data_IF_766406447507
#
_entry.id   IF_766406447507
#
_cell.length_a   1.000
_cell.length_b   1.000
_cell.length_c   1.000
_cell.angle_alpha   90.00
_cell.angle_beta   90.00
_cell.angle_gamma   90.00
#
_symmetry.space_group_name_H-M   'P 1'
#
loop_
_entity.id
_entity.type
_entity.pdbx_description
1 polymer ?
#
# COMPACT_ATOMS: atom_id res chain seq x y z
N UNK A 1 -1.59 -1.21 11.09
CA UNK A 1 -1.50 -2.13 12.59
C UNK A 1 -0.74 -3.04 12.42
N UNK A 2 -0.46 -3.92 11.73
CA UNK A 2 0.43 -5.21 11.98
C UNK A 2 2.04 -4.36 11.92
N UNK A 3 2.41 -3.12 11.13
CA UNK A 3 3.48 -2.74 11.00
C UNK A 3 3.84 -1.78 12.08
N UNK A 4 2.85 -1.66 12.68
CA UNK A 4 3.29 -0.99 14.28
C UNK A 4 3.62 -2.23 15.75
N UNK A 5 2.71 -2.90 15.09
CA UNK A 5 2.94 -4.29 16.10
C UNK A 5 4.17 -4.74 16.23
N UNK A 6 4.71 -4.93 15.11
CA UNK A 6 6.34 -5.88 14.62
C UNK A 6 7.35 -4.08 15.49
N UNK A 7 6.81 -3.10 14.80
CA UNK A 7 7.37 -1.80 15.33
C UNK A 7 8.01 -1.93 17.43
N UNK A 8 6.63 -2.14 17.73
CA UNK A 8 6.46 -2.61 19.17
C UNK A 8 7.43 -3.78 19.87
N UNK A 9 6.93 -5.41 18.75
CA UNK A 9 7.83 -5.99 19.32
C UNK A 9 9.46 -5.90 19.39
N UNK A 10 9.92 -5.04 18.18
CA UNK A 10 11.71 -5.18 17.82
C UNK A 10 11.89 -4.43 18.74
N UNK A 11 11.22 -3.28 18.90
CA UNK A 11 11.32 -2.35 20.06
C UNK A 11 12.12 -2.88 21.18
N UNK A 12 11.29 -4.02 21.73
CA UNK A 12 11.37 -4.64 23.31
C UNK A 12 12.31 -5.75 23.07
N UNK A 13 12.89 -6.27 21.96
CA UNK A 13 13.68 -7.06 21.85
C UNK A 13 13.23 -8.42 21.18
N UNK A 14 11.81 -8.56 21.20
CA UNK A 14 11.18 -10.00 20.10
C UNK A 14 11.54 -9.70 18.67
N UNK A 15 11.54 -10.67 17.93
CA UNK A 15 12.00 -11.18 16.87
C UNK A 15 10.45 -11.05 16.56
N UNK A 16 10.07 -9.75 15.30
CA UNK A 16 9.20 -9.90 15.14
C UNK A 16 9.10 -9.73 13.40
N UNK A 17 7.64 -10.10 12.64
CA UNK A 17 7.54 -10.23 11.15
C UNK A 17 6.29 -9.55 10.73
N UNK A 18 5.98 -8.89 9.85
CA UNK A 18 4.60 -8.94 9.07
C UNK A 18 4.33 -10.13 7.87
N UNK A 19 3.37 -10.52 8.34
CA UNK A 19 2.73 -11.67 7.44
C UNK A 19 1.62 -10.72 6.96
N UNK A 20 1.60 -11.47 5.58
CA UNK A 20 0.82 -10.99 3.94
C UNK A 20 -0.34 -12.23 3.38
N UNK A 21 -1.11 -12.10 3.46
CA UNK A 21 -1.74 -13.28 2.47
C UNK A 21 -2.35 -11.89 1.53
N UNK A 22 -1.93 -12.22 0.20
CA UNK A 22 -2.07 -10.62 -0.87
C UNK A 22 -3.40 -11.35 -1.38
N UNK A 23 -4.01 -11.84 -1.43
CA UNK A 23 -5.42 -12.20 -1.84
C UNK A 23 -6.17 -13.34 -1.13
N UNK A 24 -7.18 -13.69 -1.09
CA UNK A 24 -8.16 -15.06 -0.23
C UNK A 24 -8.67 -15.39 -1.41
N UNK A 25 -8.60 -16.61 -0.82
CA UNK A 25 -9.30 -17.76 -2.72
C UNK A 25 -10.87 -17.19 -2.45
N UNK A 26 -10.96 -17.09 -1.34
CA UNK A 26 -12.51 -17.51 -1.01
C UNK A 26 -13.50 -15.95 -0.53
N UNK A 27 -13.06 -15.10 -1.25
CA UNK A 27 -13.59 -13.85 -0.25
C UNK A 27 -12.45 -12.82 -1.49
N UNK A 28 -13.26 -11.60 -2.09
CA UNK A 28 -12.15 -10.31 -2.30
C UNK A 28 -11.68 -9.61 -1.64
N UNK A 29 -11.03 -10.23 -0.96
CA UNK A 29 -9.74 -8.72 0.41
C UNK A 29 -8.51 -9.69 0.27
N UNK A 30 -7.92 -8.80 1.19
CA UNK A 30 -6.67 -9.69 1.55
C UNK A 30 -6.20 -9.11 3.30
N UNK A 31 -5.21 -9.61 3.81
CA UNK A 31 -5.17 -9.44 5.43
C UNK A 31 -3.56 -9.26 5.89
N UNK A 32 -2.88 -8.51 6.71
CA UNK A 32 -1.74 -8.77 7.57
C UNK A 32 -2.31 -8.79 8.68
N UNK A 33 -1.24 -9.58 9.35
CA UNK A 33 -1.12 -9.53 10.46
C UNK A 33 0.43 -9.46 11.26
N UNK A 34 0.83 -10.10 12.63
CA UNK A 34 2.09 -10.26 12.76
C UNK A 34 2.31 -12.00 13.57
N UNK A 35 3.49 -12.34 13.19
CA UNK A 35 4.58 -13.21 13.38
C UNK A 35 5.44 -12.78 14.37
N UNK A 36 5.60 -13.51 15.91
CA UNK A 36 6.78 -13.44 16.81
C UNK A 36 7.24 -14.38 16.96
N UNK A 37 8.79 -14.87 17.25
CA UNK A 37 10.04 -15.50 17.69
C UNK A 37 9.81 -16.02 19.07
N UNK A 38 9.46 -16.86 19.88
CA UNK A 38 9.51 -17.24 20.75
C UNK A 38 9.47 -18.80 21.10
N UNK A 39 10.06 -19.08 22.23
CA UNK A 39 10.41 -20.91 22.32
C UNK A 39 10.82 -21.57 21.65
N UNK A 40 11.34 -20.76 21.02
CA UNK A 40 11.96 -21.87 19.64
C UNK A 40 11.33 -21.83 18.69
N UNK A 41 10.50 -21.09 17.86
CA UNK A 41 9.67 -21.41 16.90
C UNK A 41 8.64 -19.84 16.75
N UNK A 42 8.14 -19.65 15.34
CA UNK A 42 7.24 -18.29 15.35
C UNK A 42 5.79 -18.91 15.47
N UNK A 43 5.32 -17.67 16.28
CA UNK A 43 3.63 -17.72 16.69
C UNK A 43 3.05 -16.25 15.84
N UNK A 44 1.85 -16.35 15.22
CA UNK A 44 1.66 -15.78 14.91
C UNK A 44 -0.09 -15.01 15.75
N UNK A 45 0.08 -13.60 15.49
CA UNK A 45 -1.27 -12.97 16.65
C UNK A 45 -1.98 -12.03 16.10
N UNK A 46 -3.05 -11.67 15.76
CA UNK A 46 -3.43 -10.00 15.52
C UNK A 46 -2.74 -8.97 16.20
N UNK A 47 -2.70 -7.96 15.27
CA UNK A 47 -2.22 -7.02 15.82
C UNK A 47 -3.03 -5.86 16.55
N UNK A 48 -4.33 -6.02 16.39
CA UNK A 48 -5.63 -5.25 17.50
C UNK A 48 -6.55 -5.89 18.32
N UNK A 49 -6.44 -7.51 17.70
CA UNK A 49 -7.33 -8.20 18.56
C UNK A 49 -6.36 -9.02 19.79
N UNK A 50 -6.42 -8.09 21.15
CA UNK A 50 -5.67 -8.71 22.50
C UNK A 50 -6.50 -10.28 22.48
N UNK A 51 -5.98 -11.14 21.74
CA UNK A 51 -6.36 -12.77 22.52
C UNK A 51 -4.94 -13.15 23.26
N UNK A 52 -5.61 -14.37 24.22
CA UNK A 52 -4.75 -14.36 25.61
C UNK A 52 -3.83 -15.64 25.25
N UNK A 53 -4.09 -16.14 24.05
CA UNK A 53 -2.78 -16.74 23.31
C UNK A 53 -2.23 -17.36 22.10
N UNK A 54 -1.45 -17.38 21.60
CA UNK A 54 -0.38 -17.33 20.67
C UNK A 54 -1.13 -18.10 19.68
N UNK A 55 -0.91 -18.06 18.20
CA UNK A 55 -1.87 -19.15 17.00
C UNK A 55 -2.99 -18.82 17.61
N UNK A 56 -3.65 -17.81 17.40
CA UNK A 56 -5.22 -17.11 17.22
C UNK A 56 -5.24 -15.82 16.94
N UNK A 57 -6.39 -15.67 16.13
CA UNK A 57 -6.56 -14.66 15.95
C UNK A 57 -7.97 -14.63 14.86
N UNK A 58 -9.01 -13.74 14.50
CA UNK A 58 -9.99 -13.32 13.75
C UNK A 58 -9.97 -14.90 12.47
N UNK A 59 -8.76 -14.29 11.93
CA UNK A 59 -8.54 -15.07 10.74
C UNK A 59 -7.22 -16.20 10.57
N UNK A 60 -8.15 -16.96 11.97
CA UNK A 60 -7.48 -18.22 11.91
C UNK A 60 -7.92 -18.86 10.98
N UNK A 61 -9.04 -19.03 10.88
CA UNK A 61 -9.76 -20.19 9.39
C UNK A 61 -9.34 -19.31 8.13
N UNK A 62 -9.61 -18.37 8.04
CA UNK A 62 -9.38 -17.34 6.91
C UNK A 62 -7.90 -17.88 6.09
N UNK A 63 -7.29 -17.97 7.02
CA UNK A 63 -5.48 -18.32 6.83
C UNK A 63 -5.44 -19.69 6.36
N UNK A 64 -5.97 -20.67 6.99
CA UNK A 64 -6.23 -22.06 6.76
C UNK A 64 -6.80 -22.39 5.45
N UNK A 65 -7.41 -21.30 4.65
CA UNK A 65 -7.62 -21.69 3.20
C UNK A 65 -7.02 -20.41 2.06
N UNK A 66 -6.25 -20.50 2.87
CA UNK A 66 -4.92 -19.19 1.67
C UNK A 66 -4.69 -20.13 1.03
N UNK A 67 -4.05 -19.72 -0.71
CA UNK A 67 -3.61 -20.00 -1.20
C UNK A 67 -1.89 -19.95 -1.45
N UNK A 68 -1.93 -18.70 -0.94
CA UNK A 68 -0.43 -18.39 -0.04
C UNK A 68 -0.30 -17.16 0.80
N UNK A 69 0.58 -17.86 1.53
CA UNK A 69 0.75 -16.70 3.03
C UNK A 69 2.06 -16.27 2.90
N UNK A 70 3.25 -15.02 2.96
CA UNK A 70 4.37 -14.67 2.70
C UNK A 70 4.74 -13.45 4.02
N UNK A 71 6.04 -13.17 4.01
CA UNK A 71 6.59 -12.23 4.65
C UNK A 71 7.97 -11.77 4.09
N UNK A 72 8.12 -10.85 4.00
CA UNK A 72 9.09 -9.74 2.78
C UNK A 72 10.25 -9.72 4.53
N UNK A 73 11.20 -10.03 3.83
CA UNK A 73 12.55 -9.68 4.42
C UNK A 73 13.54 -9.42 3.23
N UNK A 74 14.74 -8.13 4.00
CA UNK A 74 15.84 -7.48 3.08
C UNK A 74 17.13 -7.90 3.55
N UNK A 75 17.79 -8.42 2.42
CA UNK A 75 19.01 -9.48 2.71
C UNK A 75 19.18 -10.73 2.39
N UNK A 76 19.80 -11.23 2.57
CA UNK A 76 20.36 -12.48 2.62
C UNK A 76 19.51 -13.21 3.41
N UNK A 77 19.18 -14.83 3.11
CA UNK A 77 18.31 -15.37 4.11
C UNK A 77 18.52 -16.78 3.04
N UNK A 78 18.64 -17.88 4.09
CA UNK A 78 18.60 -19.11 3.93
C UNK A 78 17.89 -20.34 5.09
N UNK A 79 17.69 -20.96 4.49
CA UNK A 79 16.92 -22.04 4.77
C UNK A 79 15.32 -21.89 5.09
N UNK A 80 15.00 -20.53 3.95
CA UNK A 80 13.19 -20.45 4.29
C UNK A 80 12.90 -20.46 2.48
N UNK A 81 11.80 -20.59 1.89
CA UNK A 81 11.25 -20.93 0.15
C UNK A 81 11.05 -19.56 -0.02
N UNK A 82 11.92 -19.22 -0.80
CA UNK A 82 11.87 -17.99 -1.43
C UNK A 82 10.77 -18.29 -2.78
N UNK A 83 9.42 -17.07 -2.80
CA UNK A 83 8.62 -17.31 -3.83
C UNK A 83 8.75 -16.23 -4.96
N UNK A 84 9.42 -15.20 -4.67
CA UNK A 84 9.35 -14.33 -5.35
C UNK A 84 11.03 -13.11 -4.71
N UNK A 85 11.40 -12.53 -6.03
CA UNK A 85 12.02 -11.25 -5.79
C UNK A 85 11.60 -10.03 -6.07
N UNK A 86 11.59 -9.12 -5.33
CA UNK A 86 11.83 -7.73 -6.12
C UNK A 86 12.61 -7.08 -5.89
N UNK A 87 13.56 -6.47 -6.02
CA UNK A 87 15.01 -5.55 -5.80
C UNK A 87 15.55 -6.29 -4.89
N UNK A 88 15.81 -5.94 -3.40
CA UNK A 88 16.31 -6.12 -2.33
C UNK A 88 15.40 -6.87 -1.29
N UNK A 89 13.97 -7.21 -1.66
CA UNK A 89 13.45 -7.93 -0.64
C UNK A 89 12.91 -9.02 -1.64
N UNK A 90 13.24 -9.95 -0.66
CA UNK A 90 12.69 -11.51 -0.45
C UNK A 90 11.54 -11.55 -0.05
N UNK A 91 10.51 -12.39 -0.52
CA UNK A 91 9.20 -12.73 -0.43
C UNK A 91 9.48 -14.39 0.24
N UNK A 92 9.02 -14.50 1.58
CA UNK A 92 8.98 -15.99 2.27
C UNK A 92 7.69 -16.14 2.09
N UNK A 93 7.92 -17.73 1.89
CA UNK A 93 6.68 -18.42 2.18
C UNK A 93 6.31 -18.93 3.47
N UNK A 94 5.31 -18.24 4.18
CA UNK A 94 4.67 -18.91 5.38
C UNK A 94 3.66 -19.80 5.72
N UNK A 95 2.90 -19.87 4.57
CA UNK A 95 1.78 -20.91 4.62
C UNK A 95 1.80 -22.17 4.90
N UNK A 96 2.80 -23.08 5.15
CA UNK A 96 3.43 -24.32 6.12
C UNK A 96 2.24 -23.87 7.91
N UNK A 97 3.41 -23.00 8.16
CA UNK A 97 2.20 -22.51 9.35
C UNK A 97 1.07 -22.27 9.81
N UNK A 98 -0.15 -22.09 8.34
CA UNK A 98 -1.62 -22.12 8.71
C UNK A 98 -2.14 -22.83 8.02
N UNK A 99 -1.89 -23.59 6.22
CA UNK A 99 -2.60 -24.24 5.70
C UNK A 99 -1.97 -25.72 5.52
N UNK A 100 -2.60 -26.56 4.97
CA UNK A 100 -2.31 -27.84 4.46
C UNK A 100 -2.02 -27.34 3.26
N UNK A 101 -0.68 -27.90 2.77
CA UNK A 101 -0.06 -27.11 1.71
C UNK A 101 0.48 -28.30 0.74
N UNK A 102 0.81 -28.37 -0.59
CA UNK A 102 1.48 -29.15 -1.47
C UNK A 102 2.57 -27.93 -2.47
N UNK A 103 3.76 -28.59 -3.13
CA UNK A 103 4.71 -28.14 -3.79
C UNK A 103 4.11 -28.40 -5.16
N UNK A 104 3.62 -27.39 -5.88
CA UNK A 104 2.81 -27.18 -7.49
C UNK A 104 4.50 -26.76 -8.18
N UNK A 105 5.30 -28.04 -9.35
CA UNK A 105 5.84 -27.58 -9.93
C UNK A 105 5.57 -27.39 -11.30
N UNK A 106 6.35 -26.59 -11.90
CA UNK A 106 5.70 -25.41 -13.55
C UNK A 106 6.92 -26.04 -14.52
N UNK A 107 7.05 -26.97 -15.22
CA UNK A 107 7.80 -27.21 -15.94
C UNK A 107 7.24 -26.42 -17.70
N UNK A 108 8.01 -25.43 -18.32
CA UNK A 108 8.14 -24.77 -19.61
C UNK A 108 8.55 -25.47 -20.45
N UNK A 109 8.47 -26.02 -21.92
CA UNK A 109 9.09 -26.34 -22.70
C UNK A 109 8.38 -25.49 -23.99
N UNK A 110 9.09 -25.54 -25.43
CA UNK A 110 9.15 -24.93 -26.51
C UNK A 110 8.36 -25.95 -27.46
N UNK A 111 7.85 -25.59 -28.60
CA UNK A 111 6.72 -26.66 -29.31
C UNK A 111 7.96 -28.21 -29.80
N UNK A 112 9.30 -27.78 -29.73
CA UNK A 112 10.13 -28.70 -29.78
C UNK A 112 10.59 -30.11 -28.71
N UNK A 113 9.81 -29.41 -27.50
CA UNK A 113 9.92 -30.18 -26.64
C UNK A 113 11.31 -29.55 -25.44
N UNK A 114 11.98 -28.49 -25.71
CA UNK A 114 13.10 -28.54 -25.04
C UNK A 114 12.81 -27.27 -24.05
N UNK A 115 13.81 -27.42 -22.77
CA UNK A 115 13.23 -26.92 -21.78
C UNK A 115 13.45 -25.15 -22.33
N UNK A 116 12.67 -24.62 -21.72
CA UNK A 116 12.30 -22.93 -21.66
C UNK A 116 13.10 -22.54 -20.18
N UNK A 117 14.68 -21.87 -20.54
CA UNK A 117 15.18 -21.10 -19.12
C UNK A 117 14.93 -19.46 -19.32
N UNK A 118 14.73 -19.27 -18.10
CA UNK A 118 14.30 -18.16 -17.72
C UNK A 118 12.43 -17.53 -18.50
N UNK A 119 11.90 -18.52 -18.25
CA UNK A 119 9.99 -18.04 -18.37
C UNK A 119 9.64 -17.40 -17.46
N UNK A 120 8.95 -16.38 -17.21
CA UNK A 120 8.06 -16.00 -15.99
C UNK A 120 7.05 -16.64 -16.42
N UNK A 121 6.68 -17.58 -14.86
CA UNK A 121 5.78 -17.75 -14.32
C UNK A 121 5.38 -17.12 -13.62
N UNK A 122 3.85 -16.77 -13.69
CA UNK A 122 3.05 -16.09 -12.76
C UNK A 122 1.98 -17.28 -11.66
N UNK A 123 1.87 -17.05 -10.45
CA UNK A 123 0.86 -18.12 -10.02
C UNK A 123 -0.27 -17.18 -9.16
N UNK A 124 -1.22 -17.39 -10.20
CA UNK A 124 -2.60 -16.14 -9.74
C UNK A 124 -3.52 -16.77 -9.07
N UNK A 125 -4.11 -16.13 -8.65
CA UNK A 125 -5.43 -16.48 -7.41
C UNK A 125 -6.49 -15.48 -7.71
N UNK A 126 -7.37 -15.96 -8.02
CA UNK A 126 -8.91 -15.30 -8.61
C UNK A 126 -9.61 -14.03 -7.38
N UNK A 127 -9.24 -12.89 -7.80
CA UNK A 127 -10.07 -12.09 -6.47
C UNK A 127 -9.91 -10.57 -7.14
N UNK A 128 -11.23 -9.80 -6.59
CA UNK A 128 -11.66 -8.60 -7.29
C UNK A 128 -12.16 -8.65 -8.87
N UNK A 129 -13.13 -10.09 -9.02
CA UNK A 129 -12.64 -10.29 -10.41
C UNK A 129 -11.59 -10.60 -11.70
N UNK A 130 -10.80 -10.81 -11.36
CA UNK A 130 -8.82 -10.75 -11.95
C UNK A 130 -7.92 -11.68 -11.37
N UNK A 131 -7.10 -12.34 -12.22
CA UNK A 131 -6.37 -12.73 -11.73
C UNK A 131 -5.10 -12.45 -10.82
N UNK A 132 -4.67 -12.32 -9.84
CA UNK A 132 -4.22 -11.55 -9.33
C UNK A 132 -2.51 -12.29 -8.74
N UNK A 133 -1.63 -12.14 -9.41
CA UNK A 133 0.23 -13.32 -9.29
C UNK A 133 0.67 -12.62 -7.97
N UNK A 134 0.14 -13.71 -7.37
CA UNK A 134 0.98 -14.08 -5.84
C UNK A 134 1.99 -14.27 -5.44
N UNK A 135 2.93 -14.93 -6.58
CA UNK A 135 3.80 -15.33 -6.53
C UNK A 135 4.27 -15.73 -8.06
N UNK A 136 5.58 -14.64 -8.58
CA UNK A 136 5.80 -14.69 -9.97
C UNK A 136 7.72 -15.58 -10.04
N UNK A 137 7.99 -16.26 -10.76
CA UNK A 137 9.05 -17.02 -10.25
C UNK A 137 9.71 -17.34 -11.76
N UNK A 138 11.02 -17.25 -12.15
CA UNK A 138 11.56 -17.69 -13.49
C UNK A 138 11.86 -19.22 -13.82
N UNK A 139 11.44 -19.68 -14.69
CA UNK A 139 11.84 -21.19 -14.66
C UNK A 139 13.77 -21.18 -15.00
N UNK A 140 14.10 -22.58 -14.11
CA UNK A 140 15.53 -22.52 -14.26
C UNK A 140 15.90 -23.44 -15.31
N UNK A 141 17.23 -24.01 -15.65
CA UNK A 141 17.96 -24.72 -16.72
C UNK A 141 17.43 -25.34 -17.30
N UNK A 142 16.26 -26.01 -16.27
CA UNK A 142 15.38 -27.56 -17.02
C UNK A 142 13.94 -26.91 -17.28
N UNK A 143 14.19 -25.59 -17.38
CA UNK A 143 12.88 -25.19 -17.81
C UNK A 143 11.61 -25.09 -16.78
N UNK A 144 11.99 -25.43 -15.42
CA UNK A 144 11.34 -25.58 -14.39
C UNK A 144 11.29 -24.81 -13.01
N UNK A 145 10.23 -24.49 -12.51
CA UNK A 145 10.01 -23.83 -11.29
C UNK A 145 9.06 -24.07 -10.23
N UNK A 146 8.85 -24.03 -9.08
CA UNK A 146 7.80 -24.47 -8.22
C UNK A 146 7.66 -23.80 -7.37
N UNK A 147 6.33 -23.64 -6.23
CA UNK A 147 6.40 -23.23 -5.02
C UNK A 147 5.59 -23.99 -4.18
N UNK A 148 5.62 -24.05 -3.02
CA UNK A 148 4.32 -24.32 -2.39
C UNK A 148 3.27 -23.57 -1.43
N UNK A 149 2.02 -24.59 -2.04
CA UNK A 149 1.01 -23.35 -2.43
C UNK A 149 -0.37 -24.27 -1.83
N UNK A 150 -1.05 -23.52 -0.90
CA UNK A 150 -2.59 -24.32 -0.61
C UNK A 150 -3.46 -25.12 -2.01
N UNK A 151 -4.03 -25.74 -1.08
CA UNK A 151 -5.41 -26.98 -1.89
C UNK A 151 -6.43 -26.55 -2.71
N UNK A 152 -6.18 -25.61 -3.61
CA UNK A 152 -6.97 -25.24 -4.34
C UNK A 152 -6.83 -25.11 -5.97
N UNK A 153 -7.78 -23.86 -6.42
CA UNK A 153 -7.31 -23.38 -8.02
C UNK A 153 -6.12 -22.24 -8.09
N UNK A 154 -5.50 -22.88 -9.18
CA UNK A 154 -4.72 -21.48 -9.07
C UNK A 154 -4.54 -21.39 -10.53
N UNK A 155 -4.63 -19.97 -10.92
CA UNK A 155 -3.98 -19.66 -11.79
C UNK A 155 -2.85 -19.58 -13.17
N UNK A 156 -1.70 -20.97 -13.50
CA UNK A 156 -0.58 -20.39 -14.10
C UNK A 156 -0.38 -19.83 -15.16
N UNK A 157 0.26 -18.70 -15.80
CA UNK A 157 0.35 -17.83 -16.45
C UNK A 157 2.17 -18.20 -16.59
N UNK A 158 2.44 -18.18 -18.14
CA UNK A 158 3.49 -17.95 -18.62
C UNK A 158 4.34 -17.03 -19.53
N UNK A 159 4.98 -16.38 -19.45
CA UNK A 159 5.57 -15.18 -20.12
C UNK A 159 6.93 -15.47 -20.81
N UNK A 160 7.13 -15.42 -21.85
CA UNK A 160 8.79 -14.90 -22.59
C UNK A 160 9.04 -14.57 -23.95
N UNK A 161 9.06 -13.62 -23.84
CA UNK A 161 9.55 -12.83 -25.07
C UNK A 161 8.08 -11.87 -25.29
N UNK A 162 7.47 -12.45 -26.05
CA UNK A 162 6.38 -11.90 -27.20
C UNK A 162 5.06 -12.95 -26.96
N UNK A 163 5.85 -14.34 -26.41
CA UNK A 163 5.09 -15.53 -26.19
C UNK A 163 4.31 -15.76 -24.83
N UNK A 164 2.71 -15.85 -24.70
CA UNK A 164 2.25 -15.92 -23.83
C UNK A 164 1.32 -17.29 -23.33
N UNK A 165 1.20 -17.89 -22.40
CA UNK A 165 0.55 -19.27 -22.33
C UNK A 165 -0.26 -19.18 -20.77
N UNK A 166 -1.61 -19.87 -21.06
CA UNK A 166 -1.87 -19.60 -19.58
C UNK A 166 -2.89 -20.78 -19.20
N UNK A 167 -2.95 -21.59 -17.88
CA UNK A 167 -3.35 -22.68 -17.57
C UNK A 167 -3.85 -22.76 -15.81
N UNK A 168 -5.40 -23.08 -15.92
CA UNK A 168 -5.99 -22.98 -14.98
C UNK A 168 -5.77 -24.35 -13.98
N UNK A 169 -5.17 -24.62 -13.09
CA UNK A 169 -5.08 -26.02 -12.22
C UNK A 169 -5.89 -26.07 -11.21
N UNK A 170 -6.29 -27.41 -11.04
CA UNK A 170 -7.00 -27.57 -9.49
C UNK A 170 -5.47 -28.18 -8.75
N UNK A 171 -4.92 -27.54 -7.72
CA UNK A 171 -3.61 -28.03 -7.08
C UNK A 171 -3.66 -29.48 -6.24
N UNK A 172 -5.14 -29.80 -5.76
CA UNK A 172 -4.99 -31.23 -5.11
C UNK A 172 -4.26 -32.42 -6.32
N UNK A 173 -5.14 -31.87 -7.50
CA UNK A 173 -5.14 -32.96 -8.84
C UNK A 173 -3.66 -33.32 -9.38
N UNK A 174 -3.10 -32.41 -9.17
CA UNK A 174 -1.85 -32.34 -9.95
C UNK A 174 -0.68 -32.06 -9.26
N UNK A 175 0.96 -33.01 -9.45
CA UNK A 175 1.80 -31.93 -8.83
C UNK A 175 2.80 -31.36 -9.60
N UNK A 176 2.54 -31.35 -10.96
CA UNK A 176 3.36 -30.86 -11.73
C UNK A 176 2.55 -30.48 -13.04
N UNK A 177 2.69 -29.21 -13.65
CA UNK A 177 2.18 -28.60 -14.59
C UNK A 177 3.22 -28.16 -16.10
N UNK A 178 2.42 -29.10 -16.84
CA UNK A 178 3.72 -28.71 -18.15
C UNK A 178 2.63 -28.17 -19.00
N UNK A 179 3.60 -26.85 -19.23
CA UNK A 179 3.24 -25.61 -20.60
C UNK A 179 4.01 -25.99 -21.60
N UNK A 180 3.49 -25.75 -23.15
CA UNK A 180 4.10 -25.84 -24.23
C UNK A 180 4.10 -24.51 -24.45
N UNK A 181 5.03 -23.84 -24.15
CA UNK A 181 5.09 -22.27 -25.07
C UNK A 181 4.83 -22.06 -26.50
N UNK A 182 3.47 -22.14 -26.57
CA UNK A 182 3.44 -21.53 -27.93
C UNK A 182 2.48 -20.11 -28.63
N UNK A 183 2.71 -19.72 -29.75
CA UNK A 183 1.78 -18.13 -29.72
C UNK A 183 0.55 -19.22 -30.35
N UNK A 184 -0.45 -18.49 -29.88
CA UNK A 184 -1.41 -19.30 -29.90
C UNK A 184 -2.94 -17.63 -29.90
N UNK A 185 -3.32 -17.79 -31.06
CA UNK A 185 -3.87 -16.10 -31.29
C UNK A 185 -5.03 -16.47 -30.51
N UNK A 186 -5.35 -15.00 -29.89
CA UNK A 186 -6.62 -15.24 -28.86
C UNK A 186 -7.97 -14.94 -29.75
N UNK A 187 -9.04 -16.25 -29.60
CA UNK A 187 -10.28 -15.90 -30.05
C UNK A 187 -11.08 -15.09 -28.99
N UNK A 188 -11.80 -13.67 -28.90
CA UNK A 188 -12.29 -13.01 -28.11
C UNK A 188 -13.60 -13.58 -28.43
N UNK A 189 -14.06 -14.30 -29.13
CA UNK A 189 -15.41 -14.58 -29.46
C UNK A 189 -16.15 -15.91 -28.66
N UNK A 190 -15.28 -16.63 -28.21
CA UNK A 190 -15.01 -17.87 -27.12
C UNK A 190 -15.53 -17.38 -25.89
N UNK A 191 -16.71 -17.79 -24.83
CA UNK A 191 -16.33 -17.47 -23.60
C UNK A 191 -16.49 -18.79 -23.13
N UNK A 192 -15.14 -18.78 -22.00
CA UNK A 192 -14.51 -19.96 -21.00
C UNK A 192 -15.47 -20.20 -20.01
N UNK A 193 -16.10 -21.11 -19.21
CA UNK A 193 -16.37 -21.31 -18.37
C UNK A 193 -15.81 -22.24 -17.11
N UNK A 194 -15.58 -21.45 -16.01
CA UNK A 194 -14.58 -22.41 -14.90
C UNK A 194 -15.27 -22.18 -13.58
N UNK A 195 -14.55 -23.11 -12.95
CA UNK A 195 -15.33 -23.27 -11.29
C UNK A 195 -13.34 -22.63 -10.51
N UNK A 196 -13.59 -21.70 -9.97
CA UNK A 196 -12.42 -21.22 -9.11
C UNK A 196 -12.70 -21.86 -7.22
N UNK A 197 -11.92 -22.54 -6.97
CA UNK A 197 -12.26 -23.61 -5.54
C UNK A 197 -11.31 -23.25 -5.13
N UNK A 198 -11.40 -22.94 -3.71
CA UNK A 198 -10.88 -22.51 -2.75
C UNK A 198 -10.14 -23.32 -1.85
N UNK A 199 -9.36 -23.49 -0.99
CA UNK A 199 -8.99 -24.27 -0.01
C UNK A 199 -9.66 -25.15 0.97
N UNK A 200 -9.94 -26.09 1.57
CA UNK A 200 -11.07 -26.20 2.76
C UNK A 200 -10.30 -25.86 3.72
N UNK A 201 -11.38 -25.53 4.99
CA UNK A 201 -11.38 -24.88 5.91
C UNK A 201 -10.86 -26.08 6.92
N UNK A 202 -9.28 -26.07 7.27
CA UNK A 202 -8.48 -27.28 7.80
C UNK A 202 -7.06 -26.53 8.65
N UNK A 203 -7.54 -25.96 9.63
CA UNK A 203 -6.38 -25.03 10.47
C UNK A 203 -5.18 -25.97 11.17
N UNK A 204 -4.10 -25.78 10.85
CA UNK A 204 -2.85 -26.55 10.93
C UNK A 204 -2.40 -25.93 12.24
N UNK A 205 -2.10 -24.66 12.58
CA UNK A 205 -1.84 -24.48 14.01
C UNK A 205 -2.51 -23.35 14.65
N UNK A 206 -3.73 -23.64 15.03
CA UNK A 206 -4.46 -23.18 15.79
C UNK A 206 -4.44 -23.20 17.18
N UNK A 207 -4.44 -22.38 18.57
CA UNK A 207 -4.71 -22.84 19.49
C UNK A 207 -6.39 -22.43 19.82
N UNK A 208 -6.57 -22.91 20.85
CA UNK A 208 -8.16 -23.69 21.39
C UNK A 208 -8.10 -23.25 22.63
N UNK A 209 -7.99 -21.58 22.70
CA UNK A 209 -8.58 -20.99 24.17
C UNK A 209 -9.45 -21.49 24.54
N UNK A 210 -8.80 -21.77 26.45
CA UNK A 210 -10.26 -22.06 27.38
C UNK A 210 -11.26 -20.91 27.68
N UNK A 211 -12.24 -20.84 28.03
CA UNK A 211 -13.41 -19.73 28.50
C UNK A 211 -12.97 -19.30 29.17
N UNK A 212 -12.29 -19.50 30.33
CA UNK A 212 -11.58 -18.14 31.16
C UNK A 212 -10.56 -17.45 30.68
N UNK A 213 -9.82 -18.09 28.97
CA UNK A 213 -9.33 -17.11 28.39
C UNK A 213 -10.39 -15.97 27.57
N UNK A 214 -10.73 -16.86 26.61
CA UNK A 214 -11.46 -16.07 26.21
C UNK A 214 -12.56 -14.84 26.79
N UNK A 215 -13.15 -15.45 28.01
CA UNK A 215 -13.69 -13.97 29.16
C UNK A 215 -12.58 -13.13 29.34
N UNK A 216 -11.25 -13.44 29.54
CA UNK A 216 -10.24 -12.37 29.74
C UNK A 216 -9.99 -11.90 28.73
N UNK A 217 -9.78 -12.26 27.42
CA UNK A 217 -9.53 -12.05 26.33
C UNK A 217 -10.55 -10.69 25.82
N UNK A 218 -12.22 -11.15 26.06
CA UNK A 218 -13.60 -10.00 25.97
C UNK A 218 -12.99 -8.53 26.87
N UNK A 219 -12.90 -9.27 28.08
CA UNK A 219 -12.86 -8.05 29.34
C UNK A 219 -11.93 -7.29 29.04
N UNK A 220 -10.87 -7.63 28.33
CA UNK A 220 -9.32 -6.89 27.82
C UNK A 220 -9.79 -5.96 26.84
N UNK A 221 -10.50 -6.36 25.74
CA UNK A 221 -11.16 -5.70 24.53
C UNK A 221 -11.69 -4.43 24.95
N UNK A 222 -13.17 -4.90 26.04
CA UNK A 222 -13.86 -4.37 26.53
C UNK A 222 -13.00 -2.81 27.03
N UNK A 223 -12.24 -3.20 28.05
CA UNK A 223 -10.89 -2.04 28.63
C UNK A 223 -10.75 -1.38 27.28
N UNK A 224 -9.97 -1.91 26.72
CA UNK A 224 -9.27 -1.05 25.59
C UNK A 224 -10.31 -0.02 24.88
N UNK A 225 -11.22 -0.69 24.04
CA UNK A 225 -12.08 0.13 23.49
C UNK A 225 -12.86 1.20 24.67
N UNK A 226 -13.34 0.94 25.79
CA UNK A 226 -13.49 2.22 26.78
C UNK A 226 -12.21 3.10 26.70
N UNK A 227 -11.52 3.16 26.76
CA UNK A 227 -9.66 3.73 26.60
C UNK A 227 -9.76 4.33 25.56
N UNK A 228 -10.05 3.69 24.47
CA UNK A 228 -9.91 4.31 23.38
C UNK A 228 -11.21 5.62 22.93
N UNK A 229 -12.34 5.07 23.36
CA UNK A 229 -13.40 6.06 23.39
C UNK A 229 -13.18 7.06 24.21
N UNK A 230 -12.92 7.16 25.08
CA UNK A 230 -12.78 8.20 26.55
C UNK A 230 -11.48 9.23 25.91
N UNK A 231 -10.40 8.24 25.24
CA UNK A 231 -9.29 9.36 24.49
C UNK A 231 -9.99 10.50 23.09
N UNK A 232 -10.68 9.34 22.44
CA UNK A 232 -11.18 9.84 21.14
C UNK A 232 -11.78 11.00 21.46
N UNK A 233 -13.42 10.96 22.45
CA UNK A 233 -13.42 12.16 23.09
C UNK A 233 -12.94 13.50 23.83
N UNK A 234 -11.72 12.95 24.41
CA UNK A 234 -11.20 14.04 24.88
C UNK A 234 -10.42 14.47 24.11
N UNK A 235 -10.30 14.68 22.70
CA UNK A 235 -9.42 14.88 21.93
C UNK A 235 -10.17 16.52 21.22
N UNK A 236 -11.24 16.27 21.08
CA UNK A 236 -12.46 17.39 20.73
C UNK A 236 -13.38 18.52 21.55
N UNK A 237 -12.79 19.52 21.99
CA UNK A 237 -13.65 20.32 22.67
C UNK A 237 -14.59 21.32 21.39
N UNK A 238 -15.95 20.80 22.31
CA UNK A 238 -16.93 21.44 21.18
C UNK A 238 -17.38 22.52 21.22
N UNK A 239 -16.75 23.40 22.64
CA UNK A 239 -17.26 24.77 23.00
C UNK A 239 -16.15 25.55 22.38
N UNK A 240 -14.78 25.21 22.41
CA UNK A 240 -13.63 26.18 21.72
C UNK A 240 -13.84 26.01 20.03
N UNK A 241 -14.05 24.72 20.18
CA UNK A 241 -14.80 24.77 18.16
C UNK A 241 -15.69 25.74 17.55
N UNK A 242 -16.19 25.67 18.48
CA UNK A 242 -17.82 26.34 17.91
C UNK A 242 -16.85 28.19 18.29
N UNK A 243 -16.56 28.29 19.32
CA UNK A 243 -16.41 29.86 19.99
C UNK A 243 -15.02 29.91 18.52
N UNK A 244 -14.18 29.37 17.89
CA UNK A 244 -13.14 29.71 16.54
C UNK A 244 -14.32 30.03 15.74
N UNK A 245 -14.88 29.10 15.56
CA UNK A 245 -16.32 29.60 14.21
C UNK A 245 -17.16 30.09 14.14
N UNK A 246 -17.49 30.77 15.11
CA UNK A 246 -17.90 32.03 15.13
C UNK A 246 -17.09 33.30 15.38
N UNK A 247 -16.33 33.26 16.46
CA UNK A 247 -15.18 33.95 15.85
C UNK A 247 -14.66 35.16 14.77
N UNK A 248 -14.46 34.05 13.58
CA UNK A 248 -13.84 34.02 12.52
C UNK A 248 -15.09 34.11 11.06
N UNK A 249 -16.36 33.63 11.43
CA UNK A 249 -17.17 33.97 10.76
C UNK A 249 -16.83 32.64 9.79
N UNK A 250 -16.20 31.01 10.38
CA UNK A 250 -16.48 30.09 9.69
C UNK A 250 -17.63 29.22 9.41
N UNK A 251 -17.69 28.38 8.52
CA UNK A 251 -18.93 27.48 7.79
C UNK A 251 -19.49 26.00 8.80
N UNK A 252 -20.10 25.92 9.28
CA UNK A 252 -20.67 24.29 10.04
C UNK A 252 -19.32 23.48 9.73
N UNK A 253 -19.13 23.58 8.64
CA UNK A 253 -18.09 22.18 7.58
C UNK A 253 -16.76 22.53 8.46
N UNK A 254 -16.40 23.25 8.43
CA UNK A 254 -15.16 23.42 9.41
C UNK A 254 -15.58 23.03 10.87
N UNK A 255 -16.20 23.18 11.66
CA UNK A 255 -16.37 22.39 12.28
C UNK A 255 -16.36 20.95 12.78
N UNK A 256 -17.15 20.62 11.78
CA UNK A 256 -17.17 19.43 11.48
C UNK A 256 -15.54 18.66 11.27
N UNK A 257 -15.49 19.33 9.91
CA UNK A 257 -13.45 18.93 9.96
C UNK A 257 -12.86 18.96 11.33
N UNK A 258 -12.89 20.03 12.50
CA UNK A 258 -12.59 19.97 13.15
C UNK A 258 -12.46 18.88 14.18
N UNK A 259 -13.63 18.18 14.29
CA UNK A 259 -14.27 16.96 14.50
C UNK A 259 -13.70 16.10 14.20
N UNK A 260 -13.59 15.38 12.98
CA UNK A 260 -12.75 14.76 12.53
C UNK A 260 -11.46 14.58 12.24
N UNK A 261 -10.89 15.40 12.61
CA UNK A 261 -9.30 15.35 12.84
C UNK A 261 -8.98 14.77 13.39
N UNK A 262 -9.59 14.57 14.76
CA UNK A 262 -9.30 13.55 16.00
C UNK A 262 -7.85 13.91 16.22
N UNK A 263 -6.57 13.57 16.60
CA UNK A 263 -5.12 14.46 17.32
C UNK A 263 -4.78 15.29 16.73
N UNK A 264 -5.05 15.67 15.85
CA UNK A 264 -4.57 16.70 15.02
C UNK A 264 -5.59 18.19 15.17
N UNK A 265 -6.31 18.19 16.03
CA UNK A 265 -7.55 19.14 16.12
C UNK A 265 -6.65 20.67 16.80
N UNK A 266 -6.15 20.13 17.67
CA UNK A 266 -5.25 21.39 18.09
C UNK A 266 -4.62 22.48 17.16
N UNK A 267 -3.25 21.84 16.53
CA UNK A 267 -3.05 22.28 15.35
C UNK A 267 -3.62 22.84 14.40
N UNK A 268 -5.21 22.04 14.12
CA UNK A 268 -5.99 22.67 12.94
C UNK A 268 -6.26 24.67 13.88
N UNK A 269 -6.86 24.11 14.97
CA UNK A 269 -7.41 25.13 15.74
C UNK A 269 -6.22 26.43 15.90
N UNK A 270 -5.14 26.50 16.01
CA UNK A 270 -4.35 26.71 15.68
C UNK A 270 -3.65 27.73 14.61
N UNK A 271 -4.13 27.13 13.78
CA UNK A 271 -4.23 27.08 12.34
C UNK A 271 -5.26 28.12 11.81
N UNK A 272 -6.21 28.15 12.43
CA UNK A 272 -7.16 28.67 11.78
C UNK A 272 -7.50 29.98 13.32
N UNK A 273 -6.70 29.99 14.11
CA UNK A 273 -6.97 31.69 15.05
C UNK A 273 -5.43 31.77 14.33
N UNK A 274 -4.71 31.22 13.35
CA UNK A 274 -3.83 32.35 13.41
C UNK A 274 -4.02 33.40 12.13
N UNK A 275 -3.61 34.64 12.27
CA UNK A 275 -4.08 35.87 11.58
C UNK A 275 -3.41 36.39 10.37
N UNK A 276 -1.86 35.60 10.38
CA UNK A 276 -1.22 35.58 8.96
C UNK A 276 -2.01 35.62 7.40
N UNK A 277 -3.27 34.78 7.29
CA UNK A 277 -3.98 34.56 6.45
C UNK A 277 -5.09 34.62 6.63
N UNK A 278 -6.40 35.35 5.55
CA UNK A 278 -7.49 35.41 5.63
C UNK A 278 -8.28 34.08 6.14
N UNK A 279 -9.61 34.50 6.95
CA UNK A 279 -9.82 33.02 7.24
C UNK A 279 -11.04 32.58 6.35
N UNK A 280 -11.05 33.04 5.14
CA UNK A 280 -11.39 33.05 3.86
C UNK A 280 -10.50 31.27 2.94
N UNK A 281 -9.43 32.05 3.01
CA UNK A 281 -8.14 31.48 2.46
C UNK A 281 -7.95 30.25 3.35
N UNK A 282 -8.02 29.83 4.73
CA UNK A 282 -7.76 28.72 5.51
C UNK A 282 -9.05 27.92 5.76
N UNK A 283 -10.00 28.47 5.10
CA UNK A 283 -11.22 27.24 5.28
C UNK A 283 -11.02 26.72 3.32
N UNK A 284 -10.96 27.32 2.49
CA UNK A 284 -10.95 26.96 1.16
C UNK A 284 -10.01 25.67 1.23
N UNK A 285 -9.08 26.15 1.69
CA UNK A 285 -7.46 25.23 1.78
C UNK A 285 -8.03 23.83 2.52
N UNK A 286 -8.50 23.62 3.93
CA UNK A 286 -8.93 22.81 4.53
C UNK A 286 -10.15 21.85 4.13
N UNK A 287 -10.89 23.02 3.19
CA UNK A 287 -11.94 21.96 2.89
C UNK A 287 -11.71 20.92 1.31
N UNK A 288 -10.06 21.39 1.14
CA UNK A 288 -9.39 20.54 0.03
C UNK A 288 -9.29 18.78 0.76
N UNK A 289 -8.38 18.99 2.06
CA UNK A 289 -7.89 17.97 2.80
C UNK A 289 -8.85 16.86 2.37
N UNK A 290 -8.44 15.67 2.32
CA UNK A 290 -9.26 13.81 2.66
C UNK A 290 -9.26 14.20 4.04
N UNK A 291 -10.27 13.33 4.83
CA UNK A 291 -10.12 13.05 6.21
C UNK A 291 -8.59 12.51 6.45
N UNK A 292 -7.83 12.13 6.05
CA UNK A 292 -6.93 11.07 6.22
C UNK A 292 -5.71 12.42 6.33
N UNK A 293 -5.99 13.71 5.77
CA UNK A 293 -4.71 14.82 6.20
C UNK A 293 -5.58 15.66 6.88
N UNK A 294 -6.16 15.58 6.95
CA UNK A 294 -7.45 16.51 8.17
C UNK A 294 -6.40 16.11 9.46
N UNK A 295 -6.60 14.60 9.86
CA UNK A 295 -5.69 13.62 11.11
C UNK A 295 -4.18 14.11 11.42
N UNK A 296 -3.39 14.40 9.83
CA UNK A 296 -2.06 14.40 10.20
C UNK A 296 -1.35 15.48 9.12
N UNK A 297 -2.03 16.11 8.53
CA UNK A 297 -1.28 17.46 7.83
C UNK A 297 -0.55 18.35 9.26
N UNK A 298 0.97 18.25 8.88
CA UNK A 298 1.67 19.21 9.84
C UNK A 298 0.67 21.03 9.22
N UNK A 299 0.67 21.81 9.57
CA UNK A 299 -0.01 23.27 9.94
C UNK A 299 1.15 23.95 9.08
N UNK A 300 2.49 23.88 8.73
CA UNK A 300 3.51 24.76 8.25
C UNK A 300 3.37 24.12 6.58
N UNK A 301 2.78 22.76 6.60
CA UNK A 301 2.61 22.61 5.13
C UNK A 301 1.66 23.51 4.30
N UNK A 302 0.50 23.62 5.56
CA UNK A 302 -0.82 24.52 4.97
C UNK A 302 -0.58 26.28 4.41
N UNK A 303 0.34 27.04 5.46
CA UNK A 303 1.26 27.98 5.76
C UNK A 303 1.85 27.99 4.48
N UNK A 304 2.54 27.83 4.27
CA UNK A 304 3.90 27.31 2.73
C UNK A 304 3.10 27.16 1.96
N UNK A 305 2.01 26.20 1.80
CA UNK A 305 0.69 26.64 0.64
C UNK A 305 0.08 27.70 0.21
N UNK A 306 -0.16 28.32 1.28
CA UNK A 306 -0.89 29.78 1.67
C UNK A 306 -0.11 30.76 0.97
N UNK A 307 1.05 31.20 1.33
CA UNK A 307 2.78 32.23 1.65
C UNK A 307 2.66 32.29 -0.29
N UNK A 308 3.06 31.22 -0.42
CA UNK A 308 3.90 30.58 -2.07
C UNK A 308 2.71 31.10 -3.18
N UNK A 309 0.93 31.26 -2.72
CA UNK A 309 0.02 31.14 -3.50
C UNK A 309 -0.77 32.30 -3.77
N UNK A 310 -0.39 33.22 -2.44
CA UNK A 310 -1.03 34.49 -2.08
C UNK A 310 -1.18 35.55 -3.54
N UNK A 311 -0.36 35.67 -4.12
CA UNK A 311 -0.20 36.49 -5.20
C UNK A 311 -0.81 35.94 -6.59
N UNK A 312 -0.92 34.73 -6.55
CA UNK A 312 -1.89 34.32 -7.62
C UNK A 312 -3.65 34.34 -7.87
N UNK A 313 -3.54 34.58 -9.08
CA UNK A 313 -4.51 34.85 -9.87
C UNK A 313 -5.47 33.86 -10.68
N UNK A 314 -6.73 33.65 -10.55
CA UNK A 314 -7.49 32.54 -11.56
C UNK A 314 -8.74 33.09 -11.00
N UNK A 315 -9.94 32.82 -11.86
CA UNK A 315 -11.17 33.03 -12.64
C UNK A 315 -11.78 32.22 -11.76
N UNK A 316 -11.46 30.52 -11.72
CA UNK A 316 -12.16 29.91 -10.97
C UNK A 316 -11.53 29.44 -9.55
N UNK A 317 -12.20 30.09 -8.39
CA UNK A 317 -11.48 30.28 -7.32
C UNK A 317 -11.74 28.64 -6.62
N UNK A 318 -12.90 27.53 -6.91
CA UNK A 318 -12.61 26.12 -6.62
C UNK A 318 -11.63 25.25 -7.05
N UNK A 319 -11.37 25.66 -8.55
CA UNK A 319 -9.99 24.94 -8.93
C UNK A 319 -8.86 25.26 -8.37
N UNK A 320 -9.00 26.60 -8.18
CA UNK A 320 -7.77 27.50 -7.74
C UNK A 320 -7.24 26.58 -6.04
N UNK A 321 -8.18 26.77 -5.43
CA UNK A 321 -8.07 25.89 -3.88
C UNK A 321 -7.31 24.45 -4.02
N UNK A 322 -8.56 23.63 -5.12
CA UNK A 322 -8.14 22.59 -5.12
C UNK A 322 -6.96 21.88 -5.74
N UNK A 323 -6.43 22.56 -6.80
CA UNK A 323 -5.90 22.10 -7.93
C UNK A 323 -4.44 22.84 -7.59
N UNK A 324 -3.99 23.64 -6.97
CA UNK A 324 -3.09 24.68 -6.90
C UNK A 324 -2.47 25.04 -5.45
N UNK A 325 -3.62 25.14 -4.70
CA UNK A 325 -3.15 26.01 -3.44
C UNK A 325 -2.98 24.51 -2.38
N UNK A 326 -3.82 23.30 -2.96
CA UNK A 326 -3.95 22.06 -2.22
C UNK A 326 -2.67 21.41 -2.24
N UNK A 327 -2.12 21.02 -0.95
CA UNK A 327 -0.72 20.43 -1.24
C UNK A 327 -0.65 18.75 -1.76
N UNK A 328 -1.97 18.29 -1.82
CA UNK A 328 -1.91 16.72 -1.54
C UNK A 328 -1.80 16.80 -3.17
N UNK A 329 -1.35 15.57 -3.62
CA UNK A 329 -0.91 15.11 -5.39
C UNK A 329 -1.76 14.12 -5.81
N UNK A 330 -1.68 13.01 -4.89
CA UNK A 330 -1.81 11.61 -4.96
C UNK A 330 -1.82 11.04 -3.57
N UNK A 331 -0.91 10.10 -3.14
CA UNK A 331 -0.60 9.44 -1.78
C UNK A 331 0.21 9.72 -1.47
N UNK A 332 1.24 10.75 -1.75
CA UNK A 332 2.91 11.10 -0.97
C UNK A 332 2.62 11.46 0.34
N UNK A 333 3.66 11.07 1.43
CA UNK A 333 3.57 12.04 2.28
C UNK A 333 3.68 13.47 2.34
N UNK A 334 2.58 14.38 2.93
CA UNK A 334 2.40 15.58 2.77
C UNK A 334 3.92 16.29 3.81
N UNK A 335 4.33 16.49 2.97
CA UNK A 335 5.98 18.04 3.71
C UNK A 335 5.80 19.36 2.77
N UNK A 336 6.35 19.87 3.37
CA UNK A 336 6.98 21.46 2.42
C UNK A 336 7.61 20.57 1.58
N UNK A 337 7.48 21.61 0.12
CA UNK A 337 8.01 20.89 -1.07
C UNK A 337 8.01 22.47 -2.32
N UNK A 338 6.96 22.95 -2.22
CA UNK A 338 6.57 24.28 -3.16
C UNK A 338 7.68 25.11 -2.92
N UNK A 339 8.34 26.04 -1.48
CA UNK A 339 9.43 26.25 -1.54
C UNK A 339 10.93 26.07 -2.13
N UNK A 340 10.78 24.67 -1.56
CA UNK A 340 12.21 23.82 -2.03
C UNK A 340 12.38 23.75 -4.11
N UNK A 341 11.00 23.33 -4.19
CA UNK A 341 11.09 23.48 -5.87
C UNK A 341 11.05 24.72 -6.55
N UNK A 342 10.78 25.56 -6.42
CA UNK A 342 11.10 26.93 -6.36
C UNK A 342 12.39 27.94 -6.67
N UNK A 343 13.18 27.31 -5.38
CA UNK A 343 14.73 27.54 -5.20
C UNK A 343 15.35 26.49 -6.11
N UNK A 344 14.75 25.46 -6.35
CA UNK A 344 15.92 24.05 -6.97
C UNK A 344 16.09 24.70 -9.00
N UNK A 345 14.97 25.13 -8.91
CA UNK A 345 15.53 25.39 -10.54
C UNK A 345 16.02 27.16 -11.17
N UNK A 346 16.82 26.78 -12.14
CA UNK A 346 17.22 28.31 -12.36
C UNK A 346 15.96 28.82 -13.29
N UNK A 347 16.52 30.00 -13.28
CA UNK A 347 15.10 31.04 -13.96
C UNK A 347 14.72 30.75 -15.29
N UNK A 348 15.68 30.13 -16.19
CA UNK A 348 16.00 29.52 -17.58
C UNK A 348 14.79 28.50 -17.59
N UNK A 349 15.19 27.42 -16.52
CA UNK A 349 14.14 26.05 -16.75
C UNK A 349 12.97 26.83 -16.09
N UNK A 350 12.52 27.67 -14.99
CA UNK A 350 11.46 28.37 -14.76
C UNK A 350 10.43 28.90 -15.82
N UNK A 351 11.53 29.86 -16.58
CA UNK A 351 11.07 30.53 -17.48
C UNK A 351 9.96 29.27 -18.92
N UNK A 352 10.80 28.50 -19.51
CA UNK A 352 10.70 27.78 -20.01
C UNK A 352 9.27 26.64 -20.18
N UNK A 353 9.17 26.09 -18.15
CA UNK A 353 8.06 25.27 -17.71
C UNK A 353 7.00 26.04 -18.15
N UNK A 354 6.93 27.47 -17.95
CA UNK A 354 6.35 28.63 -17.91
C UNK A 354 5.45 28.45 -19.06
N UNK A 355 6.59 28.84 -20.37
CA UNK A 355 5.74 28.80 -21.68
C UNK A 355 5.02 27.14 -22.34
N UNK A 356 5.43 26.31 -21.14
CA UNK A 356 5.42 24.82 -22.09
C UNK A 356 5.40 24.06 -20.91
N UNK A 357 4.34 23.40 -20.19
CA UNK A 357 4.44 22.38 -18.70
C UNK A 357 4.88 21.07 -19.70
N UNK A 358 4.98 20.56 -20.78
CA UNK A 358 5.34 19.66 -21.67
C UNK A 358 6.82 19.27 -21.34
N UNK A 359 7.41 20.78 -21.29
CA UNK A 359 8.89 20.87 -20.70
C UNK A 359 9.49 20.19 -19.17
N UNK A 360 8.70 20.27 -18.29
CA UNK A 360 8.55 19.83 -17.20
C UNK A 360 8.97 18.34 -17.31
N UNK A 361 7.71 17.48 -17.94
CA UNK A 361 7.82 16.16 -18.29
C UNK A 361 9.40 15.92 -18.66
N UNK A 362 9.33 16.37 -19.84
CA UNK A 362 10.95 16.08 -20.57
C UNK A 362 12.11 15.85 -19.57
N UNK A 363 11.79 17.41 -18.61
CA UNK A 363 13.67 17.36 -17.53
C UNK A 363 13.46 16.20 -16.36
N UNK A 364 11.89 15.88 -16.45
CA UNK A 364 12.01 14.91 -15.24
C UNK A 364 12.26 13.68 -16.03
N UNK A 365 11.79 13.08 -16.98
CA UNK A 365 12.65 11.72 -17.92
C UNK A 365 14.11 12.16 -17.86
N UNK A 366 14.96 13.06 -18.08
CA UNK A 366 16.43 12.91 -18.46
C UNK A 366 17.35 12.65 -17.48
N UNK A 367 16.14 13.96 -15.96
CA UNK A 367 17.25 13.35 -15.08
C UNK A 367 16.97 13.40 -13.57
N UNK A 368 15.68 12.26 -13.57
CA UNK A 368 14.72 11.35 -12.40
C UNK A 368 15.18 10.32 -13.29
N UNK A 369 16.10 9.25 -12.81
CA UNK A 369 15.91 8.08 -13.14
C UNK A 369 14.90 7.03 -12.76
N UNK A 370 14.28 6.04 -13.62
CA UNK A 370 13.56 5.25 -13.47
C UNK A 370 13.76 3.59 -12.57
N UNK A 371 13.75 3.62 -10.80
CA UNK A 371 14.51 2.58 -10.33
C UNK A 371 13.01 2.24 -9.60
N UNK A 372 12.69 0.74 -9.94
CA UNK A 372 11.51 0.30 -9.18
C UNK A 372 12.21 -0.42 -8.13
N UNK A 373 13.40 -0.37 -7.35
CA UNK A 373 13.85 -1.49 -6.23
C UNK A 373 14.16 -0.51 -5.51
N UNK A 374 14.60 1.08 -5.46
CA UNK A 374 14.18 1.83 -4.49
C UNK A 374 13.03 2.40 -4.14
N UNK A 375 11.78 2.14 -4.80
CA UNK A 375 10.20 2.01 -4.27
C UNK A 375 9.47 0.76 -4.24
N UNK A 376 9.98 0.47 -3.07
CA UNK A 376 9.31 -1.21 -3.04
C UNK A 376 7.70 -0.75 -3.15
N UNK A 377 6.57 -1.45 -3.82
CA UNK A 377 5.38 -1.72 -3.86
C UNK A 377 5.01 -0.25 -3.71
N UNK A 378 3.91 0.17 -3.07
CA UNK A 378 3.16 1.66 -3.41
C UNK A 378 3.83 2.83 -2.72
N UNK A 379 4.83 2.54 -1.90
CA UNK A 379 5.48 3.77 -1.83
C UNK A 379 6.31 4.73 -2.87
N UNK A 380 5.77 6.00 -2.42
CA UNK A 380 6.54 7.20 -3.65
C UNK A 380 7.42 8.06 -2.70
N UNK A 381 8.26 8.43 -3.36
CA UNK A 381 9.44 9.20 -2.84
C UNK A 381 8.43 10.86 -3.11
N UNK A 382 8.87 11.50 -2.22
CA UNK A 382 8.42 12.91 -2.47
C UNK A 382 8.94 13.90 -3.41
N UNK A 383 8.52 15.06 -3.65
CA UNK A 383 8.99 15.59 -4.83
C UNK A 383 10.56 16.29 -4.25
N UNK A 384 10.85 16.49 -3.15
CA UNK A 384 12.12 16.84 -2.62
C UNK A 384 12.97 15.93 -2.73
N UNK A 385 12.61 14.58 -2.79
CA UNK A 385 13.31 13.28 -2.42
C UNK A 385 13.63 13.02 -3.77
N UNK A 386 12.43 13.24 -4.76
CA UNK A 386 12.84 12.70 -6.31
C UNK A 386 13.93 13.74 -6.67
N UNK A 387 13.99 15.37 -6.82
CA UNK A 387 14.90 15.73 -7.14
C UNK A 387 16.14 15.77 -6.77
N UNK A 388 16.15 15.33 -5.11
CA UNK A 388 17.65 15.69 -4.52
C UNK A 388 18.41 13.65 -4.87
N UNK A 389 17.97 12.81 -4.84
CA UNK A 389 18.09 11.85 -5.19
C UNK A 389 17.90 11.17 -6.17
N UNK A 390 17.59 12.16 -7.60
CA UNK A 390 17.54 12.10 -9.06
C UNK A 390 16.50 10.68 -9.45
N UNK A 391 16.09 10.13 -7.88
CA UNK A 391 15.44 8.54 -8.71
C UNK A 391 13.64 8.78 -8.27
N UNK A 392 12.97 8.02 -9.22
CA UNK A 392 11.64 8.04 -9.23
C UNK A 392 10.86 6.72 -9.67
N UNK A 393 10.12 5.76 -9.03
CA UNK A 393 8.93 5.11 -9.82
C UNK A 393 7.83 6.34 -10.18
N UNK A 394 7.06 5.70 -11.58
CA UNK A 394 6.38 6.29 -12.28
C UNK A 394 5.16 6.93 -11.51
N UNK A 395 4.73 6.57 -10.70
CA UNK A 395 4.04 7.52 -9.70
C UNK A 395 4.97 8.92 -9.08
N UNK A 396 5.71 8.59 -8.60
CA UNK A 396 6.95 9.77 -7.99
C UNK A 396 7.33 10.83 -8.78
N UNK A 397 7.26 9.92 -10.27
CA UNK A 397 7.75 10.97 -11.26
C UNK A 397 6.50 11.87 -11.71
N UNK A 398 5.48 11.55 -11.72
CA UNK A 398 3.87 11.95 -12.25
C UNK A 398 3.92 12.76 -10.96
N UNK A 399 3.84 12.88 -9.31
CA UNK A 399 3.55 13.52 -8.50
C UNK A 399 4.28 14.90 -8.74
N UNK A 400 6.24 14.39 -8.86
CA UNK A 400 6.70 15.18 -8.89
C UNK A 400 6.63 16.12 -9.88
N UNK A 401 5.79 16.13 -11.34
CA UNK A 401 5.52 16.61 -12.71
C UNK A 401 4.46 17.62 -12.02
N UNK A 402 3.50 17.15 -11.34
CA UNK A 402 2.18 18.05 -10.79
C UNK A 402 2.34 18.96 -9.79
N UNK A 403 3.37 18.62 -9.08
CA UNK A 403 4.05 19.44 -7.56
C UNK A 403 4.83 20.86 -8.43
N UNK A 404 5.47 20.53 -9.34
CA UNK A 404 6.52 21.36 -10.16
C UNK A 404 5.16 22.48 -10.99
N UNK A 405 4.72 22.07 -11.55
CA UNK A 405 3.68 23.02 -12.72
C UNK A 405 3.02 24.00 -11.59
N UNK A 406 2.62 23.45 -10.29
CA UNK A 406 1.49 23.74 -9.50
C UNK A 406 2.08 25.11 -8.26
N UNK A 407 3.71 24.88 -8.67
CA UNK A 407 4.74 25.97 -7.94
C UNK A 407 4.95 26.98 -8.75
N UNK A 408 4.36 26.62 -10.03
CA UNK A 408 4.50 28.10 -10.92
C UNK A 408 3.14 28.19 -11.68
N UNK A 409 2.19 27.62 -11.09
CA UNK A 409 0.87 28.02 -11.59
C UNK A 409 0.24 29.58 -11.47
N UNK A 410 1.46 30.29 -12.33
CA UNK A 410 0.56 31.50 -12.87
C UNK A 410 -0.09 31.65 -14.22
N UNK A 411 -0.94 31.71 -14.48
CA UNK A 411 -1.82 31.94 -15.70
C UNK A 411 -0.46 32.62 -16.85
N UNK A 412 -0.57 32.11 -17.56
CA UNK A 412 0.53 33.21 -19.20
C UNK A 412 -0.48 34.41 -19.52
N UNK A 413 -0.01 35.72 -18.72
CA UNK A 413 -0.73 36.65 -19.83
C UNK A 413 -1.10 36.49 -21.45
#
# INVERSE_FOLDING_TARGET
>A
ESAFGVNVYRAIGIPARQIYTPRWAHCDDNHAWVEVYCDGAWHFLGACEPEEVLNKGWFTNAASRAMLIHSRCFGEISGEEIISKVGMASFLNNLKLYAVTKYLKVCVKDEAGKPVQGAQVGFGILNYSSFFDAAIMDTDENGCCGLTCGLGTMHIHVKKDDVFCERLVYTPDVDTVEIVLKNEPVNYDTWEHFVSIAPKDQIVNGAKPTEEQKELGMKKTDAANKKREARVAAMFDADKAKAIVDKYGYSQEIYELLFESRSNVTRLEEFLEDETFSAHAKEKLLLTLSKKDRRDVDTDVLKEALALTKDYTFEDEELFYQYVVCPRVFNEPLRKNRQFILDFFTEEEKAAFRKDPRSVWEYINKEIAFNPDIEYGQIVTRPVGALTVKNGNQRSKKILFVAICRAWASYPE
#
